data_IF_515387067966
#
_entry.id   IF_515387067966
#
_cell.length_a   1.000
_cell.length_b   1.000
_cell.length_c   1.000
_cell.angle_alpha   90.00
_cell.angle_beta   90.00
_cell.angle_gamma   90.00
#
_symmetry.space_group_name_H-M   'P 1'
#
loop_
_entity.id
_entity.type
_entity.pdbx_description
1 polymer ?
#
# COMPACT_ATOMS: atom_id res chain seq x y z
N UNK A 1 10.09 -4.39 -9.57
CA UNK A 1 10.96 -3.34 -9.16
C UNK A 1 9.84 -1.85 -8.90
N UNK A 2 10.14 -1.12 -8.24
CA UNK A 2 9.26 0.26 -7.64
C UNK A 2 9.36 1.52 -8.68
N UNK A 3 8.33 1.91 -8.78
CA UNK A 3 8.69 3.45 -9.90
C UNK A 3 10.01 4.27 -8.99
N UNK A 4 10.53 4.97 -9.84
CA UNK A 4 11.35 6.08 -9.63
C UNK A 4 11.22 7.17 -8.75
N UNK A 5 9.90 7.71 -9.39
CA UNK A 5 8.75 8.99 -8.88
C UNK A 5 7.80 8.72 -7.99
N UNK A 6 8.01 7.38 -7.24
CA UNK A 6 7.07 7.17 -6.24
C UNK A 6 7.05 8.17 -4.77
N UNK A 7 6.14 8.19 -4.21
CA UNK A 7 5.81 9.53 -3.02
C UNK A 7 6.11 8.26 -1.86
N UNK A 8 7.76 8.22 -1.62
CA UNK A 8 8.09 7.34 -0.17
C UNK A 8 7.11 7.62 0.73
N UNK A 9 7.47 9.28 1.14
CA UNK A 9 6.25 9.54 2.91
C UNK A 9 5.06 9.14 2.37
N UNK A 10 4.18 9.16 1.73
CA UNK A 10 2.70 8.47 1.24
C UNK A 10 2.88 7.23 1.11
N UNK A 11 3.67 6.46 0.71
CA UNK A 11 3.93 4.84 0.70
C UNK A 11 4.23 4.54 1.73
N UNK A 12 4.56 5.10 2.58
CA UNK A 12 4.95 4.50 3.89
C UNK A 12 3.92 4.82 4.79
N UNK A 13 3.08 5.76 5.28
CA UNK A 13 2.15 6.29 5.86
C UNK A 13 1.03 5.33 5.33
N UNK A 14 0.99 4.77 4.17
CA UNK A 14 -0.17 3.93 3.57
C UNK A 14 0.17 2.61 4.10
N UNK A 15 1.94 2.00 4.04
CA UNK A 15 2.03 0.75 4.57
C UNK A 15 1.67 0.74 5.84
N UNK A 16 1.51 1.43 6.59
CA UNK A 16 1.57 1.54 7.89
C UNK A 16 -0.06 1.63 8.60
N UNK A 17 -0.73 2.16 8.15
CA UNK A 17 -2.02 2.10 8.02
C UNK A 17 -3.23 0.94 7.52
N UNK A 18 -2.29 0.53 6.26
CA UNK A 18 -2.52 -1.07 5.89
C UNK A 18 -2.46 -2.00 6.66
N UNK A 19 -1.30 -2.08 7.08
CA UNK A 19 -1.04 -3.22 7.94
C UNK A 19 -1.78 -3.04 9.02
N UNK A 20 -1.35 -2.11 10.16
CA UNK A 20 -2.26 -2.06 11.51
C UNK A 20 -3.75 -2.10 11.08
N UNK A 21 -4.22 -1.75 10.20
CA UNK A 21 -5.60 -2.36 9.88
C UNK A 21 -6.46 -3.43 10.40
N UNK A 22 -5.42 -4.46 9.02
CA UNK A 22 -5.41 -5.57 8.97
C UNK A 22 -5.54 -6.49 9.59
N UNK A 23 -4.33 -5.79 10.79
CA UNK A 23 -4.27 -6.89 11.91
C UNK A 23 -5.01 -6.16 13.03
N UNK A 24 -5.75 -5.13 13.27
CA UNK A 24 -6.51 -4.43 14.18
C UNK A 24 -7.83 -4.64 13.93
N UNK A 25 -8.54 -4.93 12.73
CA UNK A 25 -9.76 -5.84 12.25
C UNK A 25 -9.72 -6.97 12.70
N UNK A 26 -9.04 -7.68 12.22
CA UNK A 26 -8.62 -9.69 12.66
C UNK A 26 -8.36 -9.77 14.01
N UNK A 27 -7.68 -9.18 14.65
CA UNK A 27 -7.75 -9.15 16.25
C UNK A 27 -9.17 -8.67 16.76
N UNK A 28 -10.16 -7.70 16.41
CA UNK A 28 -11.26 -7.20 17.08
C UNK A 28 -12.31 -8.72 16.51
N UNK A 29 -12.21 -9.11 14.99
CA UNK A 29 -12.90 -10.30 15.19
C UNK A 29 -12.36 -11.69 13.88
N UNK A 30 -11.47 -12.16 14.63
CA UNK A 30 -10.47 -13.53 14.28
C UNK A 30 -11.61 -14.39 13.38
N UNK A 31 -12.93 -14.07 13.19
CA UNK A 31 -13.73 -15.45 12.19
C UNK A 31 -13.77 -15.09 11.60
N UNK A 32 -14.12 -13.26 11.11
CA UNK A 32 -14.28 -12.31 10.00
C UNK A 32 -14.03 -12.84 8.87
N UNK A 33 -12.52 -13.24 8.61
CA UNK A 33 -11.54 -13.74 7.63
C UNK A 33 -10.10 -14.37 8.07
N UNK A 34 -9.94 -15.14 7.36
CA UNK A 34 -8.18 -15.92 7.47
C UNK A 34 -7.19 -15.04 6.79
N UNK A 35 -6.68 -14.47 7.85
CA UNK A 35 -5.51 -13.41 7.92
C UNK A 35 -4.52 -14.24 7.75
N UNK A 36 -4.30 -15.06 8.23
CA UNK A 36 -2.83 -15.96 7.61
C UNK A 36 -2.96 -16.85 6.13
N UNK A 37 -3.81 -16.44 6.04
CA UNK A 37 -4.14 -17.48 4.31
C UNK A 37 -4.18 -16.36 4.00
N UNK A 38 -4.67 -14.68 3.42
CA UNK A 38 -5.03 -14.36 2.46
C UNK A 38 -3.56 -12.94 2.62
N UNK A 39 -2.90 -13.15 3.96
CA UNK A 39 -1.23 -12.37 4.31
C UNK A 39 -0.62 -12.13 3.15
N UNK A 40 -0.38 -13.24 1.97
CA UNK A 40 0.22 -13.24 1.08
C UNK A 40 -0.49 -11.97 -0.10
N UNK A 41 -1.53 -12.53 -0.02
CA UNK A 41 -2.49 -11.65 -1.37
C UNK A 41 -2.52 -10.29 -0.73
N UNK A 42 -2.51 -9.65 0.28
CA UNK A 42 -3.12 -8.48 0.89
C UNK A 42 -1.28 -8.18 0.59
N UNK A 43 -0.04 -8.44 0.92
CA UNK A 43 1.39 -7.67 0.59
C UNK A 43 0.90 -7.82 -1.12
N UNK A 44 1.00 -8.78 -1.76
CA UNK A 44 1.21 -8.57 -3.33
C UNK A 44 0.02 -7.38 -3.51
N UNK A 45 -1.09 -6.87 -3.40
CA UNK A 45 -2.03 -5.73 -3.27
C UNK A 45 -1.34 -4.41 -3.13
N UNK A 46 -0.66 -4.49 -1.31
CA UNK A 46 0.15 -3.53 -0.74
C UNK A 46 1.19 -2.73 -2.08
N UNK A 47 2.01 -3.85 -2.79
CA UNK A 47 3.35 -4.01 -3.70
C UNK A 47 2.94 -3.62 -4.66
N UNK A 48 1.27 -4.22 -5.24
CA UNK A 48 0.88 -3.53 -6.94
C UNK A 48 0.93 -1.91 -6.66
N UNK A 49 -0.29 -1.47 -5.49
CA UNK A 49 -0.39 -0.35 -5.18
C UNK A 49 0.46 0.70 -5.72
N UNK A 50 1.82 0.73 -4.75
CA UNK A 50 3.08 1.38 -5.17
C UNK A 50 3.47 1.18 -6.81
N UNK A 51 3.16 0.22 -7.85
CA UNK A 51 3.19 0.09 -8.82
C UNK A 51 2.32 0.63 -9.63
N UNK A 52 1.16 0.55 -9.68
CA UNK A 52 0.43 0.55 -10.80
C UNK A 52 -0.48 2.11 -10.37
N UNK A 53 -0.70 2.54 -9.17
CA UNK A 53 -1.41 3.76 -8.59
C UNK A 53 -0.74 4.95 -9.31
N UNK A 54 -1.46 6.00 -10.02
CA UNK A 54 -0.72 7.06 -10.45
C UNK A 54 -0.36 8.07 -9.46
N UNK A 55 -1.40 8.27 -8.63
CA UNK A 55 -1.81 9.27 -7.49
C UNK A 55 -1.02 9.05 -6.31
N UNK A 56 -0.13 8.03 -6.77
CA UNK A 56 1.27 7.76 -5.56
C UNK A 56 2.31 8.03 -6.32
N UNK A 57 2.23 8.63 -7.45
CA UNK A 57 3.77 8.50 -8.25
C UNK A 57 3.91 10.74 -8.47
N UNK A 58 4.61 11.05 -8.03
CA UNK A 58 5.28 12.73 -7.96
C UNK A 58 4.60 13.37 -9.73
N UNK A 59 4.15 14.06 -9.52
CA UNK A 59 3.58 14.67 -11.35
C UNK A 59 5.62 15.20 -11.61
N UNK A 60 5.35 14.40 -12.53
CA UNK A 60 6.51 15.25 -13.78
C UNK A 60 5.77 16.42 -13.94
N UNK A 61 5.70 17.51 -13.16
CA UNK A 61 5.89 18.70 -14.10
C UNK A 61 7.44 18.83 -14.27
N UNK A 62 8.04 18.39 -14.92
CA UNK A 62 9.26 18.65 -15.28
C UNK A 62 8.85 19.93 -16.24
N UNK A 63 8.93 21.23 -15.97
CA UNK A 63 9.55 22.37 -17.00
C UNK A 63 8.75 22.84 -18.48
N UNK A 64 7.68 23.75 -18.27
CA UNK A 64 8.54 24.83 -19.27
C UNK A 64 7.18 25.82 -19.57
N UNK A 65 7.89 27.25 -20.28
CA UNK A 65 8.82 27.43 -21.04
C UNK A 65 9.22 28.86 -19.99
#
# INVERSE_FOLDING_TARGET
MLPENLLTRRAAILMRSFISGLMENWLFAPQSFDLKKEARAYVTILLEMYQLCPTLRASTVTGSP
#
